data_IF_334758626048
#
_entry.id   IF_334758626048
#
_cell.length_a   1.000
_cell.length_b   1.000
_cell.length_c   1.000
_cell.angle_alpha   90.00
_cell.angle_beta   90.00
_cell.angle_gamma   90.00
#
_symmetry.space_group_name_H-M   'P 1'
#
loop_
_entity.id
_entity.type
_entity.pdbx_description
1 polymer ?
#
# COMPACT_ATOMS: atom_id res chain seq x y z
N UNK A 1 29.10 -4.10 -10.16
CA UNK A 1 27.80 -4.70 -11.04
C UNK A 1 26.90 -5.06 -10.11
N UNK A 2 25.76 -3.74 -9.50
CA UNK A 2 24.86 -4.55 -8.41
C UNK A 2 23.91 -4.72 -9.44
N UNK A 3 22.80 -6.16 -9.43
CA UNK A 3 22.13 -6.20 -10.15
C UNK A 3 20.93 -5.80 -9.23
N UNK A 4 19.95 -5.12 -9.87
CA UNK A 4 18.65 -4.43 -9.62
C UNK A 4 17.70 -4.74 -10.05
N UNK A 5 16.76 -5.68 -9.25
CA UNK A 5 15.58 -6.25 -10.43
C UNK A 5 14.48 -4.82 -10.54
N UNK A 6 14.44 -4.87 -11.65
CA UNK A 6 13.03 -3.55 -12.01
C UNK A 6 12.03 -4.55 -12.67
N UNK A 7 11.09 -3.58 -11.96
CA UNK A 7 9.31 -4.01 -12.18
C UNK A 7 9.06 -3.21 -13.10
N UNK A 8 8.07 -3.56 -13.63
CA UNK A 8 7.49 -2.93 -15.23
C UNK A 8 6.15 -3.28 -14.60
N UNK A 9 4.88 -2.46 -14.38
CA UNK A 9 3.60 -2.80 -15.02
C UNK A 9 3.44 -3.93 -16.35
N UNK A 10 3.42 -4.69 -16.28
CA UNK A 10 3.29 -6.09 -17.46
C UNK A 10 1.43 -5.98 -17.60
N UNK A 11 0.75 -5.15 -19.35
CA UNK A 11 0.00 -5.42 -19.68
C UNK A 11 -0.77 -6.97 -19.28
N UNK A 12 0.51 -8.07 -19.75
CA UNK A 12 0.83 -9.12 -19.06
C UNK A 12 -0.65 -9.65 -17.84
N UNK A 13 -1.65 -9.76 -18.11
CA UNK A 13 -2.36 -10.19 -16.97
C UNK A 13 -2.20 -12.00 -16.53
N UNK A 14 -1.20 -11.96 -15.77
CA UNK A 14 -0.29 -13.07 -15.36
C UNK A 14 0.49 -13.49 -16.39
N UNK A 15 0.49 -13.47 -17.58
CA UNK A 15 1.59 -14.06 -19.10
C UNK A 15 2.80 -13.59 -18.86
N UNK A 16 3.64 -14.88 -18.40
CA UNK A 16 5.21 -14.46 -18.11
C UNK A 16 5.38 -14.37 -19.88
N UNK A 17 6.22 -13.09 -20.15
CA UNK A 17 6.60 -13.36 -21.49
C UNK A 17 7.54 -14.06 -21.69
N UNK A 18 8.01 -14.85 -22.91
CA UNK A 18 8.74 -16.48 -23.06
C UNK A 18 10.46 -15.79 -23.67
N UNK A 19 10.86 -14.91 -23.58
CA UNK A 19 12.06 -14.27 -23.98
C UNK A 19 12.52 -13.27 -23.36
N UNK A 20 14.04 -13.61 -23.32
CA UNK A 20 14.38 -12.46 -22.29
C UNK A 20 14.57 -11.29 -23.17
N UNK A 21 14.44 -10.19 -22.39
CA UNK A 21 14.15 -8.77 -23.11
C UNK A 21 15.09 -7.22 -22.38
N UNK A 22 15.53 -6.67 -23.56
CA UNK A 22 16.10 -5.71 -23.56
C UNK A 22 14.88 -4.08 -23.01
N UNK A 23 15.20 -3.88 -21.61
CA UNK A 23 14.48 -2.53 -21.29
C UNK A 23 14.98 -2.26 -20.88
N UNK A 24 14.57 -0.74 -20.83
CA UNK A 24 15.53 0.64 -20.36
C UNK A 24 14.52 1.04 -18.99
N UNK A 25 15.45 1.11 -17.94
CA UNK A 25 15.09 1.36 -16.78
C UNK A 25 14.19 2.92 -16.67
N UNK A 26 12.85 2.76 -15.94
CA UNK A 26 12.20 3.72 -15.65
C UNK A 26 12.89 5.40 -14.63
N UNK A 27 14.16 4.45 -14.17
CA UNK A 27 14.73 5.30 -12.87
C UNK A 27 15.77 6.42 -13.36
N UNK A 28 16.72 5.62 -14.16
CA UNK A 28 17.62 6.25 -14.84
C UNK A 28 18.13 5.94 -16.18
N UNK A 29 17.15 5.38 -17.29
CA UNK A 29 17.04 5.49 -18.85
C UNK A 29 18.28 4.00 -19.10
N UNK A 30 19.06 3.62 -18.38
CA UNK A 30 19.99 2.73 -18.24
C UNK A 30 19.32 1.36 -19.21
N UNK A 31 19.46 0.85 -20.44
CA UNK A 31 19.36 -0.62 -20.98
C UNK A 31 19.80 -1.42 -19.84
N UNK A 32 18.61 -2.53 -19.16
CA UNK A 32 18.66 -3.90 -18.46
C UNK A 32 18.22 -4.71 -19.44
N UNK A 33 19.15 -6.18 -18.74
CA UNK A 33 18.43 -7.49 -19.71
C UNK A 33 17.73 -7.85 -18.70
N UNK A 34 16.32 -7.75 -18.61
CA UNK A 34 15.32 -8.43 -18.24
C UNK A 34 15.76 -10.30 -18.17
N UNK A 35 15.76 -10.93 -17.61
CA UNK A 35 15.73 -12.35 -17.17
C UNK A 35 14.94 -13.11 -16.99
N UNK A 36 14.20 -13.64 -17.98
CA UNK A 36 12.36 -14.34 -17.10
C UNK A 36 12.77 -15.66 -16.38
N UNK A 37 12.16 -15.55 -14.94
CA UNK A 37 12.51 -16.05 -13.91
C UNK A 37 11.07 -16.88 -14.00
N UNK A 38 10.21 -18.15 -13.07
CA UNK A 38 9.46 -18.85 -12.35
C UNK A 38 9.32 -18.03 -11.09
N UNK A 39 8.12 -17.75 -10.64
CA UNK A 39 8.27 -17.49 -9.03
C UNK A 39 9.12 -18.35 -8.15
N UNK A 40 9.21 -19.84 -8.99
CA UNK A 40 9.89 -20.56 -7.81
C UNK A 40 11.48 -20.51 -8.25
N UNK A 41 11.73 -19.56 -8.89
CA UNK A 41 13.55 -19.11 -9.52
C UNK A 41 14.12 -17.99 -8.50
N UNK A 42 12.98 -17.32 -7.83
CA UNK A 42 13.38 -17.04 -6.44
C UNK A 42 13.44 -17.71 -4.96
N UNK A 43 13.03 -18.90 -5.15
CA UNK A 43 14.02 -19.78 -4.12
C UNK A 43 14.94 -19.84 -4.46
N UNK A 44 15.33 -20.43 -5.44
CA UNK A 44 16.87 -20.19 -6.38
C UNK A 44 17.50 -19.06 -5.42
N UNK A 45 17.65 -17.81 -5.83
CA UNK A 45 17.86 -17.21 -5.01
C UNK A 45 18.36 -16.83 -3.47
N UNK A 46 17.51 -17.71 -2.57
CA UNK A 46 17.30 -18.02 -1.10
C UNK A 46 18.47 -19.13 -0.84
N UNK A 47 18.60 -19.95 -2.37
CA UNK A 47 19.34 -20.82 -1.55
C UNK A 47 20.96 -20.44 -1.07
N UNK A 48 21.57 -21.00 -0.47
CA UNK A 48 22.63 -20.89 -0.41
C UNK A 48 24.25 -21.37 -1.24
N UNK A 49 25.34 -20.46 -1.67
CA UNK A 49 25.99 -20.43 -2.34
C UNK A 49 26.88 -21.12 -1.83
N UNK A 50 27.48 -22.26 -2.04
CA UNK A 50 28.53 -22.74 -1.58
C UNK A 50 29.77 -22.33 -2.39
N UNK A 51 31.05 -21.12 -1.79
CA UNK A 51 32.29 -20.85 -2.41
C UNK A 51 32.88 -21.26 -1.70
N UNK A 52 34.21 -22.03 -1.70
CA UNK A 52 35.27 -22.85 -1.00
C UNK A 52 36.07 -21.46 -0.41
N UNK A 53 35.40 -19.84 -0.24
CA UNK A 53 36.33 -19.17 1.06
C UNK A 53 34.72 -18.33 2.02
N UNK A 54 34.68 -18.37 2.82
CA UNK A 54 33.96 -17.97 4.19
C UNK A 54 32.48 -17.57 3.29
N UNK A 55 31.73 -18.17 4.03
CA UNK A 55 30.26 -17.86 4.02
C UNK A 55 29.71 -16.78 3.11
N UNK A 56 29.86 -17.04 1.70
CA UNK A 56 29.69 -15.61 0.70
C UNK A 56 28.25 -15.09 0.58
N UNK A 57 28.35 -14.11 0.94
CA UNK A 57 26.86 -13.46 1.09
C UNK A 57 26.42 -12.97 -0.22
N UNK A 58 24.85 -13.84 -0.74
CA UNK A 58 24.74 -14.00 -2.02
C UNK A 58 23.78 -12.80 -2.02
N UNK A 59 24.61 -12.41 -3.71
CA UNK A 59 24.35 -10.29 -3.85
C UNK A 59 22.82 -10.45 -4.33
N UNK A 60 22.09 -11.42 -4.88
CA UNK A 60 20.97 -11.70 -5.19
C UNK A 60 20.13 -11.35 -4.17
N UNK A 61 20.26 -11.98 -3.02
CA UNK A 61 19.20 -11.71 -1.84
C UNK A 61 18.79 -10.08 -1.63
N UNK A 62 17.00 -9.70 -1.99
CA UNK A 62 17.25 -8.47 -1.46
C UNK A 62 17.20 -8.14 -0.31
N UNK A 63 17.85 -6.64 -0.17
CA UNK A 63 18.82 -6.12 0.88
C UNK A 63 18.19 -6.58 2.47
N UNK A 64 16.72 -6.34 2.04
CA UNK A 64 15.93 -6.06 3.80
C UNK A 64 15.81 -7.38 3.55
N UNK A 65 15.89 -8.88 3.31
CA UNK A 65 15.94 -10.00 3.85
C UNK A 65 17.33 -10.82 3.98
N UNK A 66 18.26 -9.76 4.38
CA UNK A 66 19.85 -9.76 4.74
C UNK A 66 19.14 -9.37 6.40
N UNK A 67 20.11 -10.13 7.59
CA UNK A 67 20.40 -9.54 8.74
C UNK A 67 20.43 -7.82 8.75
N UNK A 68 21.37 -6.91 8.27
CA UNK A 68 21.53 -5.98 8.34
C UNK A 68 19.99 -4.82 7.66
N UNK A 69 19.61 -5.75 6.07
CA UNK A 69 18.29 -5.13 5.84
C UNK A 69 17.69 -5.11 6.62
N UNK A 70 17.12 -6.37 7.37
CA UNK A 70 15.84 -6.50 8.38
C UNK A 70 15.36 -5.47 9.42
N UNK A 71 17.21 -5.43 9.78
CA UNK A 71 17.36 -4.25 11.00
C UNK A 71 16.91 -3.18 10.56
N UNK A 72 17.74 -2.47 9.40
CA UNK A 72 17.62 -1.08 8.39
C UNK A 72 15.53 -0.89 8.70
N UNK A 73 14.65 -1.96 8.01
CA UNK A 73 13.26 -2.11 8.10
C UNK A 73 12.97 -2.05 9.41
N UNK A 74 13.06 -2.90 10.17
CA UNK A 74 12.63 -2.41 11.57
C UNK A 74 12.99 -1.03 12.43
N UNK A 75 14.16 -0.50 11.83
CA UNK A 75 14.25 0.96 12.36
C UNK A 75 13.50 2.11 11.55
N UNK A 76 13.10 2.15 10.73
CA UNK A 76 12.36 2.53 9.50
C UNK A 76 11.11 2.80 10.03
N UNK A 77 10.46 1.54 10.09
CA UNK A 77 9.02 0.85 11.09
C UNK A 77 8.86 1.98 12.48
N UNK A 78 10.30 2.04 13.24
CA UNK A 78 9.83 2.62 14.19
C UNK A 78 10.04 4.14 14.32
N UNK A 79 10.75 4.42 12.96
CA UNK A 79 10.82 5.82 13.12
C UNK A 79 9.21 6.58 12.30
N UNK A 80 8.82 5.62 11.61
CA UNK A 80 7.27 5.85 10.99
C UNK A 80 5.91 5.70 12.03
N UNK A 81 6.73 4.68 12.87
CA UNK A 81 5.51 4.73 14.12
C UNK A 81 5.55 5.71 14.72
N UNK A 82 6.89 6.38 15.26
CA UNK A 82 7.08 7.59 16.16
C UNK A 82 6.30 8.60 15.61
N UNK A 83 7.08 9.22 14.24
CA UNK A 83 6.56 10.03 13.65
C UNK A 83 4.66 10.13 13.48
N UNK A 84 4.10 9.06 13.31
CA UNK A 84 2.58 9.11 13.57
C UNK A 84 1.86 9.04 15.06
N UNK A 85 2.92 8.02 15.92
CA UNK A 85 2.43 9.02 17.19
C UNK A 85 2.85 10.36 17.46
N UNK A 86 3.52 10.87 17.59
CA UNK A 86 3.87 12.49 17.50
C UNK A 86 2.86 13.64 16.51
N UNK A 87 2.16 12.88 15.43
CA UNK A 87 1.22 13.60 14.90
C UNK A 87 -0.12 13.43 15.81
N UNK A 88 -0.63 12.39 15.88
CA UNK A 88 -1.26 11.92 17.22
C UNK A 88 -1.69 12.59 18.07
N UNK A 89 -0.62 12.71 18.91
CA UNK A 89 -0.48 13.74 20.20
C UNK A 89 -0.72 14.93 20.18
N UNK A 90 -0.40 15.61 19.09
CA UNK A 90 0.02 16.96 18.39
C UNK A 90 -1.83 17.57 18.49
N UNK A 91 -2.69 16.82 17.39
CA UNK A 91 -3.91 16.89 16.91
C UNK A 91 -4.74 16.50 18.14
N UNK A 92 -4.69 15.38 19.14
CA UNK A 92 -5.18 15.37 20.43
C UNK A 92 -5.32 16.71 21.01
N UNK A 93 -4.33 17.45 21.50
CA UNK A 93 -3.94 18.54 22.18
C UNK A 93 -5.03 19.90 21.59
N UNK A 94 -5.21 19.72 20.33
CA UNK A 94 -5.64 20.85 19.43
C UNK A 94 -7.09 20.28 19.26
N UNK A 95 -7.87 19.20 19.33
CA UNK A 95 -9.07 18.50 18.95
C UNK A 95 -9.50 18.57 17.47
N UNK A 96 -8.26 18.58 16.62
CA UNK A 96 -7.91 19.08 15.00
C UNK A 96 -7.63 17.59 14.71
N UNK A 97 -8.58 17.52 13.18
CA UNK A 97 -8.65 15.89 12.00
C UNK A 97 -7.43 16.24 11.15
N UNK A 98 -6.22 15.58 11.15
CA UNK A 98 -5.52 15.31 10.28
C UNK A 98 -5.95 15.99 8.38
N UNK A 99 -5.12 16.82 8.35
CA UNK A 99 -5.30 16.79 6.36
C UNK A 99 -3.62 16.54 6.39
N UNK A 100 -4.01 15.99 5.00
CA UNK A 100 -2.89 15.09 4.80
C UNK A 100 -2.22 16.21 3.75
N UNK A 101 -0.77 16.69 4.24
CA UNK A 101 -0.26 18.05 3.30
C UNK A 101 0.62 17.39 2.28
N UNK A 102 0.51 16.43 2.06
CA UNK A 102 1.42 15.80 1.14
C UNK A 102 0.27 14.93 0.04
N UNK A 103 -0.65 14.75 -0.02
CA UNK A 103 -1.82 13.97 -0.88
C UNK A 103 -3.01 15.21 -0.85
N UNK A 104 -2.82 16.68 -1.31
CA UNK A 104 -4.11 17.68 -1.22
C UNK A 104 -5.11 17.30 -2.00
N UNK A 105 -6.27 17.66 -1.45
CA UNK A 105 -7.53 16.81 -2.26
C UNK A 105 -8.14 17.52 -3.68
N UNK A 106 -7.40 18.61 -3.94
CA UNK A 106 -7.80 19.24 -5.51
C UNK A 106 -6.90 18.50 -6.43
N UNK A 107 -5.99 17.82 -6.02
CA UNK A 107 -5.04 16.92 -7.14
C UNK A 107 -4.79 15.63 -6.90
N UNK A 108 -5.42 15.10 -5.68
CA UNK A 108 -5.79 13.45 -5.31
C UNK A 108 -6.06 12.61 -6.44
N UNK A 109 -6.97 13.08 -7.15
CA UNK A 109 -7.84 12.06 -7.83
C UNK A 109 -7.06 12.30 -9.34
N UNK A 110 -6.54 13.18 -9.72
CA UNK A 110 -5.49 13.08 -11.22
C UNK A 110 -6.72 13.48 -12.09
N UNK A 111 -6.09 12.42 -13.13
CA UNK A 111 -7.08 12.80 -14.59
C UNK A 111 -7.35 11.60 -14.51
N UNK A 112 -8.90 11.53 -13.93
CA UNK A 112 -9.37 10.57 -14.39
C UNK A 112 -11.14 10.51 -15.02
N UNK A 113 -10.82 10.01 -16.58
CA UNK A 113 -12.08 10.33 -17.23
C UNK A 113 -13.84 10.20 -17.03
N UNK A 114 -14.42 10.81 -17.32
CA UNK A 114 -15.75 10.65 -17.07
C UNK A 114 -16.69 10.34 -14.91
N UNK A 115 -15.53 10.70 -14.17
CA UNK A 115 -16.36 11.02 -13.12
C UNK A 115 -17.12 11.51 -13.02
N UNK A 116 -18.02 11.30 -12.15
CA UNK A 116 -19.22 12.55 -11.52
C UNK A 116 -18.59 13.22 -10.99
N UNK A 117 -19.74 14.61 -10.61
CA UNK A 117 -19.17 15.54 -9.85
C UNK A 117 -19.46 15.12 -8.19
N UNK A 118 -18.01 15.27 -6.99
CA UNK A 118 -17.67 14.51 -6.33
C UNK A 118 -17.39 16.33 -5.23
N UNK A 119 -17.65 14.98 -3.84
CA UNK A 119 -16.66 15.86 -2.96
C UNK A 119 -16.22 15.44 -1.96
N UNK A 120 -15.49 15.74 -1.13
CA UNK A 120 -14.66 15.19 0.06
C UNK A 120 -14.87 14.94 0.96
N UNK A 121 -15.70 14.00 1.67
CA UNK A 121 -16.16 13.52 3.36
C UNK A 121 -15.40 12.56 3.90
N UNK A 122 -15.74 13.17 5.18
CA UNK A 122 -15.08 11.88 6.29
C UNK A 122 -16.09 10.59 6.50
N UNK A 123 -15.47 9.39 7.02
CA UNK A 123 -15.96 8.42 7.30
C UNK A 123 -17.61 8.89 7.92
N UNK A 124 -17.23 9.17 8.42
CA UNK A 124 -18.26 9.50 10.11
C UNK A 124 -19.72 10.28 9.45
N UNK A 125 -18.83 11.15 8.45
CA UNK A 125 -20.14 12.00 7.57
C UNK A 125 -20.66 11.30 6.70
N UNK A 126 -20.44 10.30 6.37
CA UNK A 126 -21.05 9.34 5.49
C UNK A 126 -21.89 8.70 6.40
N UNK A 127 -21.33 7.46 7.29
CA UNK A 127 -21.76 6.82 7.80
C UNK A 127 -21.64 7.54 9.86
N UNK A 128 -22.51 7.55 10.82
CA UNK A 128 -22.69 8.07 11.97
C UNK A 128 -21.62 6.96 12.75
N UNK A 129 -21.68 5.74 12.13
CA UNK A 129 -21.46 4.17 12.89
C UNK A 129 -19.80 3.84 12.02
N UNK A 130 -19.37 4.84 11.48
CA UNK A 130 -18.26 4.03 10.42
C UNK A 130 -16.95 3.75 11.66
N UNK A 131 -16.69 2.65 10.69
CA UNK A 131 -15.07 2.23 11.39
C UNK A 131 -13.71 1.78 10.66
N UNK A 132 -13.12 1.68 10.96
CA UNK A 132 -11.84 1.17 9.84
C UNK A 132 -11.84 -0.38 9.16
N UNK A 133 -12.06 -1.22 10.20
CA UNK A 133 -12.70 -2.18 10.42
C UNK A 133 -13.78 -3.22 11.06
N UNK A 134 -14.61 -3.87 10.39
CA UNK A 134 -15.81 -4.35 10.64
C UNK A 134 -15.73 -6.03 10.75
N UNK A 135 -15.59 -7.09 11.90
CA UNK A 135 -15.89 -8.31 12.11
C UNK A 135 -14.17 -8.88 11.25
N UNK A 136 -13.60 -8.43 10.73
CA UNK A 136 -12.48 -8.75 10.34
C UNK A 136 -11.89 -7.98 8.80
N UNK A 137 -11.00 -8.51 8.42
CA UNK A 137 -10.88 -8.38 6.65
C UNK A 137 -11.45 -9.66 6.31
N UNK A 138 -12.08 -9.22 5.43
CA UNK A 138 -12.81 -10.04 4.20
C UNK A 138 -12.62 -9.50 3.43
N UNK A 139 -12.38 -10.74 1.85
CA UNK A 139 -12.83 -10.36 0.65
C UNK A 139 -14.03 -9.43 0.03
N UNK A 140 -15.17 -9.76 0.64
CA UNK A 140 -16.22 -8.87 0.58
C UNK A 140 -16.10 -7.53 0.91
N UNK A 141 -15.68 -6.91 1.86
CA UNK A 141 -15.15 -5.97 2.00
C UNK A 141 -14.58 -4.85 0.67
N UNK A 142 -14.42 -5.61 -0.56
CA UNK A 142 -13.83 -4.91 -1.73
C UNK A 142 -14.63 -4.90 -2.76
N UNK A 143 -15.43 -3.91 -2.88
CA UNK A 143 -16.10 -3.50 -3.88
C UNK A 143 -15.30 -2.51 -5.01
N UNK A 144 -15.24 -3.07 -6.18
CA UNK A 144 -15.10 -2.29 -7.14
C UNK A 144 -15.51 -1.05 -7.64
N UNK A 145 -15.06 0.53 -7.50
CA UNK A 145 -15.70 1.52 -7.52
C UNK A 145 -15.66 1.50 -9.24
N UNK A 146 -15.18 3.35 -9.62
CA UNK A 146 -15.25 3.17 -11.09
C UNK A 146 -13.69 3.39 -11.74
N UNK A 147 -12.42 2.85 -10.78
CA UNK A 147 -11.53 2.85 -11.37
C UNK A 147 -11.62 1.86 -12.32
N UNK A 148 -10.29 1.83 -12.94
CA UNK A 148 -9.81 0.18 -13.87
C UNK A 148 -8.86 0.06 -13.07
N UNK A 149 -8.73 -0.02 -11.87
CA UNK A 149 -7.65 -1.08 -10.98
C UNK A 149 -7.73 -1.95 -10.09
N UNK A 150 -8.78 -3.20 -11.31
CA UNK A 150 -8.91 -4.07 -10.74
C UNK A 150 -7.75 -5.36 -10.23
N UNK A 151 -6.70 -4.72 -10.84
CA UNK A 151 -5.54 -5.94 -10.43
C UNK A 151 -5.14 -5.06 -9.46
N UNK A 152 -5.28 -4.08 -8.41
CA UNK A 152 -4.66 -3.48 -7.18
C UNK A 152 -5.68 -4.71 -6.26
N UNK A 153 -7.05 -4.59 -6.49
CA UNK A 153 -8.01 -4.89 -5.65
C UNK A 153 -8.27 -6.93 -5.72
N UNK A 154 -8.08 -7.01 -6.54
CA UNK A 154 -7.65 -8.64 -6.64
C UNK A 154 -6.39 -8.94 -5.82
N UNK A 155 -5.14 -8.43 -5.90
CA UNK A 155 -4.15 -8.06 -4.89
C UNK A 155 -4.41 -7.84 -3.75
N UNK A 156 -5.31 -7.33 -3.21
CA UNK A 156 -5.53 -6.95 -1.79
C UNK A 156 -6.84 -7.54 -1.15
N UNK A 157 -7.69 -8.41 -2.06
CA UNK A 157 -8.49 -9.28 -1.74
C UNK A 157 -8.23 -10.58 -1.18
N UNK A 158 -6.94 -10.95 -2.31
CA UNK A 158 -6.15 -12.62 -1.69
C UNK A 158 -5.43 -12.38 -0.66
N UNK A 159 -4.53 -10.90 -0.63
CA UNK A 159 -3.93 -10.94 0.93
C UNK A 159 -4.58 -10.62 2.51
N UNK A 160 -6.17 -9.70 2.22
CA UNK A 160 -7.15 -10.03 3.27
C UNK A 160 -7.25 -11.51 3.94
N UNK A 161 -7.39 -12.47 3.21
CA UNK A 161 -7.69 -13.87 3.44
C UNK A 161 -6.44 -14.53 4.10
N UNK A 162 -5.51 -13.71 4.43
CA UNK A 162 -3.82 -14.01 4.94
C UNK A 162 -3.86 -13.60 6.16
N UNK A 163 -4.06 -13.05 7.34
CA UNK A 163 -3.68 -12.08 8.14
C UNK A 163 -2.82 -11.76 8.85
N UNK A 164 -1.63 -12.71 8.79
CA UNK A 164 -0.50 -12.51 8.93
C UNK A 164 0.37 -11.83 8.47
N UNK A 165 0.13 -11.42 6.77
CA UNK A 165 0.30 -10.81 5.90
C UNK A 165 0.00 -9.72 6.24
N UNK A 166 -1.21 -9.86 5.87
CA UNK A 166 -2.06 -7.86 6.13
C UNK A 166 -1.81 -7.46 7.04
N UNK A 167 -1.68 -7.78 8.14
CA UNK A 167 -0.72 -7.20 9.79
C UNK A 167 0.24 -6.54 9.69
N UNK A 168 0.94 -6.75 8.17
CA UNK A 168 1.86 -6.17 8.15
C UNK A 168 1.80 -5.25 7.14
N UNK A 169 0.82 -5.11 6.18
CA UNK A 169 0.27 -4.08 5.12
C UNK A 169 -0.45 -2.95 5.99
N UNK A 170 -1.30 -3.17 6.70
CA UNK A 170 -2.40 -2.53 8.07
C UNK A 170 -2.18 -2.77 9.22
N UNK A 171 -1.15 -1.32 9.74
CA UNK A 171 -0.77 -2.17 11.28
C UNK A 171 -1.48 -2.25 12.06
N UNK A 172 -2.09 -3.14 13.10
CA UNK A 172 -3.24 -3.45 14.28
C UNK A 172 -3.14 -1.90 15.19
N UNK A 173 -4.47 -1.94 15.37
CA UNK A 173 -4.61 -1.02 16.60
C UNK A 173 -5.53 0.39 15.64
N UNK A 174 -5.81 0.47 14.72
CA UNK A 174 -6.21 1.32 13.93
C UNK A 174 -7.69 1.31 14.25
N UNK A 175 -8.36 2.55 14.71
CA UNK A 175 -10.14 2.41 14.39
C UNK A 175 -10.35 4.33 14.55
N UNK A 176 -11.87 3.82 14.26
CA UNK A 176 -12.26 5.26 14.29
C UNK A 176 -13.33 5.39 15.58
N UNK A 177 -13.54 4.26 16.13
CA UNK A 177 -14.48 4.82 17.39
C UNK A 177 -13.27 4.83 18.80
N UNK A 178 -11.84 4.86 18.73
CA UNK A 178 -11.18 4.91 19.85
C UNK A 178 -10.98 7.07 20.10
N UNK A 179 -10.42 7.18 21.24
CA UNK A 179 -10.34 8.56 21.75
C UNK A 179 -8.69 9.06 20.89
N UNK A 180 -8.37 7.71 20.18
CA UNK A 180 -6.68 8.24 19.29
C UNK A 180 -7.53 8.57 17.82
N UNK A 181 -8.69 8.75 17.73
CA UNK A 181 -9.39 9.29 16.24
C UNK A 181 -9.02 10.32 15.99
N UNK A 182 -8.03 10.73 15.62
CA UNK A 182 -7.57 12.44 14.67
C UNK A 182 -7.21 12.17 13.25
N UNK A 183 -8.46 11.69 12.69
CA UNK A 183 -8.20 11.52 10.89
C UNK A 183 -7.05 11.07 10.46
N UNK A 184 -6.90 10.08 10.86
CA UNK A 184 -4.96 9.54 10.01
C UNK A 184 -5.18 7.94 10.32
N UNK A 185 -4.89 7.59 9.22
CA UNK A 185 -4.59 5.86 9.09
C UNK A 185 -3.04 6.00 8.48
N UNK A 186 -2.78 4.64 8.69
CA UNK A 186 -1.07 4.36 8.05
C UNK A 186 -1.17 3.16 7.80
N UNK A 187 -0.45 2.83 6.71
CA UNK A 187 -0.73 1.92 5.68
C UNK A 187 1.21 1.58 5.45
N UNK A 188 1.36 0.23 4.90
CA UNK A 188 2.60 0.07 4.64
C UNK A 188 2.57 -0.56 3.18
N UNK A 189 3.58 0.07 2.27
CA UNK A 189 4.05 -0.98 1.03
C UNK A 189 5.43 -1.03 1.05
N UNK A 190 5.67 -1.99 -0.04
CA UNK A 190 7.01 -2.59 -0.49
C UNK A 190 7.26 -1.61 -1.93
N UNK A 191 8.49 -0.76 -1.52
CA UNK A 191 8.27 0.48 -2.63
C UNK A 191 10.03 0.07 -2.52
N UNK A 192 10.42 -0.38 -4.74
CA UNK A 192 11.69 0.04 -4.47
C UNK A 192 12.84 -1.17 -3.56
N UNK A 193 12.66 -2.87 -3.03
CA UNK A 193 12.67 -2.81 -2.65
C UNK A 193 12.93 -2.52 -0.71
N UNK A 194 12.07 -1.89 -0.43
CA UNK A 194 12.28 -1.16 1.34
C UNK A 194 10.97 -1.38 1.53
N UNK A 195 9.98 -1.05 2.55
CA UNK A 195 9.13 -0.80 3.16
C UNK A 195 8.93 0.74 3.52
N UNK A 196 7.96 1.39 3.06
CA UNK A 196 7.59 2.50 3.06
C UNK A 196 6.20 2.52 4.32
N UNK A 197 5.89 3.41 4.91
CA UNK A 197 4.71 3.81 5.67
C UNK A 197 4.27 4.74 5.32
N UNK A 198 2.61 4.70 4.54
CA UNK A 198 2.00 5.95 4.14
C UNK A 198 1.44 6.34 5.09
N UNK A 199 1.23 7.59 5.12
CA UNK A 199 -0.07 8.22 5.91
C UNK A 199 -0.91 9.04 5.24
N UNK A 200 -2.17 8.99 5.75
CA UNK A 200 -3.29 9.22 4.84
C UNK A 200 -4.30 9.63 5.94
N UNK A 201 -5.15 11.39 5.36
CA UNK A 201 -6.40 11.29 6.11
C UNK A 201 -7.47 10.57 5.79
N UNK A 202 -8.83 10.56 6.34
CA UNK A 202 -9.57 9.73 6.31
C UNK A 202 -10.58 10.00 4.86
N UNK A 203 -10.17 11.19 4.74
CA UNK A 203 -11.30 11.92 3.48
C UNK A 203 -11.60 11.24 2.36
N UNK A 204 -12.67 10.93 1.98
CA UNK A 204 -13.00 9.83 0.26
C UNK A 204 -13.81 10.70 -0.40
N UNK A 205 -13.39 10.62 -1.23
CA UNK A 205 -14.28 10.92 -2.44
C UNK A 205 -15.95 10.05 -2.88
N UNK A 206 -16.90 10.79 -2.59
CA UNK A 206 -18.14 10.59 -3.00
C UNK A 206 -18.52 11.39 -3.52
N UNK A 207 -19.66 11.36 -4.41
CA UNK A 207 -21.03 11.54 -5.18
C UNK A 207 -21.70 12.12 -4.67
N UNK A 208 -21.20 13.88 -5.42
CA UNK A 208 -21.72 14.98 -4.59
C UNK A 208 -23.44 15.31 -4.45
N UNK A 209 -23.40 15.42 -3.01
CA UNK A 209 -24.82 15.32 -2.14
C UNK A 209 -25.18 13.76 -2.14
N UNK A 210 -24.59 12.67 -2.30
CA UNK A 210 -24.50 11.59 -1.70
C UNK A 210 -24.18 11.13 -0.66
N UNK A 211 -24.06 9.76 -0.37
CA UNK A 211 -22.89 9.06 0.47
C UNK A 211 -21.93 7.76 -0.62
N UNK A 212 -22.37 7.79 -1.78
CA UNK A 212 -21.95 6.77 -2.40
C UNK A 212 -20.59 7.38 -2.83
N UNK A 213 -19.24 6.12 -2.46
CA UNK A 213 -18.09 6.21 -2.26
C UNK A 213 -17.59 5.88 -4.09
N UNK A 214 -17.07 6.74 -4.57
CA UNK A 214 -16.64 6.69 -5.43
C UNK A 214 -15.81 5.52 -6.66
N UNK A 215 -14.65 5.10 -5.19
CA UNK A 215 -13.74 4.27 -5.69
C UNK A 215 -14.02 3.30 -5.14
N UNK A 216 -12.89 2.08 -4.90
CA UNK A 216 -12.98 0.87 -3.71
C UNK A 216 -13.79 1.09 -2.59
N UNK A 217 -14.68 0.02 -2.04
CA UNK A 217 -15.39 0.20 -0.64
C UNK A 217 -15.54 -0.65 -0.40
N UNK A 218 -16.30 -1.28 0.87
CA UNK A 218 -16.79 -2.16 1.69
C UNK A 218 -18.35 -2.23 1.33
N UNK A 219 -19.12 -3.08 0.90
CA UNK A 219 -20.44 -3.20 0.80
C UNK A 219 -21.20 -2.97 2.00
N UNK A 220 -20.27 -3.41 3.22
CA UNK A 220 -20.76 -2.78 4.61
C UNK A 220 -20.70 -1.07 4.79
N UNK A 221 -21.74 -0.55 4.67
CA UNK A 221 -21.14 0.89 4.95
C UNK A 221 -20.59 1.72 6.10
N UNK A 222 -20.37 0.75 6.69
CA UNK A 222 -19.68 1.42 8.40
C UNK A 222 -18.36 1.20 7.79
N UNK A 223 -17.65 0.43 6.88
CA UNK A 223 -16.49 -0.22 7.22
C UNK A 223 -15.46 0.69 5.84
N UNK A 224 -14.39 0.85 6.26
CA UNK A 224 -13.71 1.97 5.65
C UNK A 224 -11.95 1.54 5.17
N UNK A 225 -11.75 0.50 5.80
CA UNK A 225 -10.26 0.24 5.55
C UNK A 225 -9.93 0.12 4.09
N UNK A 226 -10.81 -0.91 3.06
CA UNK A 226 -10.39 -0.64 1.32
C UNK A 226 -10.97 0.36 1.28
N UNK A 227 -11.41 1.38 1.08
CA UNK A 227 -11.35 2.63 0.28
C UNK A 227 -9.97 3.01 0.55
N UNK A 228 -9.59 3.36 2.31
CA UNK A 228 -8.34 4.12 2.43
C UNK A 228 -6.80 2.98 2.63
N UNK A 229 -6.80 2.06 2.53
CA UNK A 229 -5.90 1.81 1.32
C UNK A 229 -5.54 1.87 -0.29
N UNK A 230 -6.99 1.70 -0.64
CA UNK A 230 -6.32 2.25 -2.05
C UNK A 230 -6.15 3.78 -2.32
N UNK A 231 -6.21 4.89 -1.25
CA UNK A 231 -6.06 6.35 -1.27
C UNK A 231 -4.47 5.96 -0.84
N UNK A 232 -4.27 5.45 0.17
CA UNK A 232 -2.88 5.08 0.44
C UNK A 232 -2.16 4.48 -0.63
N UNK A 233 -2.01 3.76 -1.67
CA UNK A 233 -1.49 3.32 -2.33
C UNK A 233 -1.73 3.71 -3.99
N UNK A 234 -3.05 5.43 -3.95
CA UNK A 234 -2.94 6.22 -5.02
C UNK A 234 -1.79 7.61 -4.50
N UNK A 235 -1.38 7.61 -3.33
CA UNK A 235 -0.67 8.30 -2.90
C UNK A 235 0.94 8.12 -3.19
#
# INVERSE_FOLDING_TARGET
MTVQIVYDPDDSAGRIPNTDVNRKSLVNGKVINVKVGSPDDYKNILKPQHSNKRLSHNPNVPKTLTPKGYTKMQLMMSISKKKYDNIVRKLKGTGQLWEDPDFPLDKAIGNVENLPRYEWKRPKEIDPTADFIVDGFDRSDISQGRLGDCWLLAVISTMADIPPLFNHIVPPGQCMKSENYCGIFRFRFWQFGQWIEVLVDDRIPVVAGTKQMIFMHSDESNEFWSALIEKAYAK
#
